data_IF_067639366041
#
_entry.id   IF_067639366041
#
_cell.length_a   1.000
_cell.length_b   1.000
_cell.length_c   1.000
_cell.angle_alpha   90.00
_cell.angle_beta   90.00
_cell.angle_gamma   90.00
#
_symmetry.space_group_name_H-M   'P 1'
#
loop_
_entity.id
_entity.type
_entity.pdbx_description
1 polymer ?
#
# COMPACT_ATOMS: atom_id res chain seq x y z
N UNK A 1 -4.31 4.50 -12.85
CA UNK A 1 -3.45 5.26 -11.86
C UNK A 1 -4.59 5.60 -10.02
N UNK A 2 -3.79 5.50 -9.18
CA UNK A 2 -4.24 5.26 -7.90
C UNK A 2 -3.42 6.54 -7.14
N UNK A 3 -3.96 7.61 -6.12
CA UNK A 3 -3.17 8.47 -5.77
C UNK A 3 -3.32 8.69 -4.29
N UNK A 4 -2.56 8.45 -3.54
CA UNK A 4 -3.11 8.68 -2.30
C UNK A 4 -2.22 9.81 -1.48
N UNK A 5 -2.74 10.84 -0.56
CA UNK A 5 -2.00 12.39 -0.32
C UNK A 5 -3.46 12.95 1.00
N UNK A 6 -2.00 13.24 1.75
CA UNK A 6 -2.01 14.07 2.85
C UNK A 6 -3.18 12.76 3.69
N UNK A 7 -2.65 11.96 3.76
CA UNK A 7 -2.73 10.71 4.95
C UNK A 7 -1.93 10.48 5.80
N UNK A 8 -2.01 11.23 7.17
CA UNK A 8 -0.47 11.08 7.95
C UNK A 8 -0.71 9.85 8.95
N UNK A 9 -1.44 9.23 9.21
CA UNK A 9 -2.04 8.15 9.76
C UNK A 9 -1.88 6.63 8.90
N UNK A 10 -1.85 6.66 7.90
CA UNK A 10 -2.24 5.80 6.60
C UNK A 10 -1.42 5.01 6.96
N UNK A 11 -1.52 3.85 7.55
CA UNK A 11 -0.62 2.40 8.17
C UNK A 11 -1.01 1.29 6.77
N UNK A 12 -1.66 1.34 5.88
CA UNK A 12 -2.37 0.51 5.16
C UNK A 12 -3.79 0.84 3.88
N UNK A 13 -3.67 0.83 3.07
CA UNK A 13 -5.07 1.07 2.14
C UNK A 13 -6.17 0.00 2.14
N UNK A 14 -5.85 -1.41 2.28
CA UNK A 14 -6.56 -2.64 2.76
C UNK A 14 -5.67 -3.44 3.79
N UNK A 15 -7.26 -4.01 4.41
CA UNK A 15 -7.04 -4.64 5.69
C UNK A 15 -7.84 -5.83 5.36
N UNK A 16 -7.46 -6.82 4.28
CA UNK A 16 -8.27 -7.95 3.54
C UNK A 16 -7.37 -8.77 3.92
N UNK A 17 -7.73 -10.84 3.90
CA UNK A 17 -7.11 -11.75 3.77
C UNK A 17 -7.28 -12.21 2.44
N UNK A 18 -8.31 -11.47 1.37
CA UNK A 18 -8.08 -12.10 0.08
C UNK A 18 -7.44 -11.39 -0.51
N UNK A 19 -6.82 -12.31 -1.58
CA UNK A 19 -6.18 -11.42 -2.90
C UNK A 19 -6.59 -10.66 -3.83
N UNK A 20 -6.23 -9.27 -3.90
CA UNK A 20 -7.09 -8.04 -4.30
C UNK A 20 -6.52 -7.95 -5.75
N UNK A 21 -7.04 -7.91 -6.80
CA UNK A 21 -6.31 -8.00 -7.82
C UNK A 21 -7.23 -6.72 -9.00
N UNK A 22 -6.07 -6.01 -9.44
CA UNK A 22 -6.45 -4.42 -10.07
C UNK A 22 -5.47 -4.51 -11.61
N UNK A 23 -6.17 -4.99 -12.80
CA UNK A 23 -5.52 -5.31 -14.06
C UNK A 23 -5.19 -4.09 -15.00
N UNK A 24 -5.97 -3.11 -14.37
CA UNK A 24 -5.67 -1.99 -14.98
C UNK A 24 -4.92 -0.92 -14.11
N UNK A 25 -4.32 -1.61 -12.90
CA UNK A 25 -3.51 -0.23 -12.38
C UNK A 25 -2.30 -0.25 -12.54
N UNK A 26 -2.11 0.69 -13.66
CA UNK A 26 -0.84 0.81 -14.41
C UNK A 26 -0.02 2.20 -13.25
N UNK A 27 -0.24 2.79 -12.37
CA UNK A 27 0.75 3.79 -11.74
C UNK A 27 -0.26 4.07 -10.26
N UNK A 28 0.57 3.99 -9.33
CA UNK A 28 0.60 4.30 -8.10
C UNK A 28 0.97 5.60 -7.14
N UNK A 29 0.56 6.81 -6.91
CA UNK A 29 0.68 7.79 -6.17
C UNK A 29 0.47 7.87 -4.38
N UNK A 30 1.92 7.98 -3.61
CA UNK A 30 2.06 8.23 -2.59
C UNK A 30 2.54 9.34 -2.08
N UNK A 31 1.62 10.26 -1.41
CA UNK A 31 1.86 11.65 -1.06
C UNK A 31 1.84 12.19 0.61
N UNK A 32 2.80 12.81 1.14
CA UNK A 32 2.34 12.92 2.45
C UNK A 32 1.88 11.97 3.58
N UNK A 33 2.11 10.40 2.83
CA UNK A 33 1.38 9.48 3.90
C UNK A 33 2.96 9.02 5.04
N UNK A 34 3.35 9.73 5.36
CA UNK A 34 4.70 9.12 6.12
C UNK A 34 4.45 7.46 7.47
N UNK A 35 3.06 7.18 7.52
CA UNK A 35 3.00 5.84 8.21
C UNK A 35 2.85 4.60 7.69
N UNK A 36 2.50 5.11 6.26
CA UNK A 36 2.33 3.85 5.02
C UNK A 36 3.38 2.95 5.23
N UNK A 37 2.90 1.67 5.57
CA UNK A 37 4.18 0.26 5.40
C UNK A 37 3.61 -0.73 4.64
N UNK A 38 2.50 -0.45 4.26
CA UNK A 38 1.76 -1.76 3.01
C UNK A 38 0.94 -1.04 2.79
N UNK A 39 0.36 -1.83 1.05
CA UNK A 39 -0.77 -1.79 0.58
C UNK A 39 -1.88 -2.16 0.96
N UNK A 40 -1.61 -3.71 1.30
CA UNK A 40 -2.51 -4.44 1.79
C UNK A 40 -2.34 -5.56 3.33
N UNK A 41 -2.82 -4.71 4.24
CA UNK A 41 -1.98 -5.38 5.51
C UNK A 41 -2.05 -7.25 5.55
N UNK A 42 -3.12 -7.79 5.59
CA UNK A 42 -3.23 -9.13 5.23
C UNK A 42 -2.92 -10.39 3.99
N UNK A 43 -3.24 -9.63 3.04
CA UNK A 43 -4.03 -10.41 1.72
C UNK A 43 -2.91 -9.99 0.83
N UNK A 44 -3.05 -10.41 -0.32
CA UNK A 44 -1.94 -10.43 -1.24
C UNK A 44 -2.82 -9.17 -2.31
N UNK A 45 -1.77 -8.47 -3.15
CA UNK A 45 -2.30 -7.76 -4.09
C UNK A 45 -1.83 -8.10 -5.21
N UNK A 46 -2.33 -8.01 -6.62
CA UNK A 46 -1.81 -8.45 -8.05
C UNK A 46 -2.24 -7.04 -9.01
N UNK A 47 -1.24 -6.51 -9.20
CA UNK A 47 -1.25 -5.70 -10.11
C UNK A 47 -0.57 -5.41 -11.09
N UNK A 48 -0.65 -6.45 -12.03
CA UNK A 48 0.02 -7.00 -13.45
C UNK A 48 0.42 -5.87 -14.26
N UNK A 49 -0.24 -5.18 -14.60
CA UNK A 49 0.46 -3.89 -15.50
C UNK A 49 0.99 -2.77 -14.60
N UNK A 50 1.13 -2.86 -13.42
CA UNK A 50 1.56 -1.54 -12.62
C UNK A 50 3.38 -1.34 -12.92
N UNK A 51 3.80 -0.19 -13.42
CA UNK A 51 4.87 0.07 -13.56
C UNK A 51 5.84 1.10 -12.77
N UNK A 52 4.73 1.92 -12.34
CA UNK A 52 5.13 3.21 -11.93
C UNK A 52 4.39 2.83 -10.29
N UNK A 53 5.61 3.13 -8.86
CA UNK A 53 5.05 3.63 -8.01
C UNK A 53 5.94 4.76 -7.73
N UNK A 54 5.24 5.94 -7.16
CA UNK A 54 5.95 7.53 -6.88
C UNK A 54 5.34 7.40 -5.43
N UNK A 55 6.71 7.62 -4.61
CA UNK A 55 6.25 7.74 -2.90
C UNK A 55 7.05 9.62 -2.77
N UNK A 56 6.00 10.03 -3.08
CA UNK A 56 6.85 11.52 -2.78
C UNK A 56 8.28 12.00 -2.30
N UNK A 57 8.55 11.20 -0.99
CA UNK A 57 9.75 11.19 -0.40
C UNK A 57 10.69 10.58 -1.17
N UNK A 58 10.72 9.98 -2.58
CA UNK A 58 11.51 9.40 -2.68
C UNK A 58 11.49 9.95 -3.95
N UNK A 59 12.55 11.17 -4.78
CA UNK A 59 12.76 11.62 -6.06
C UNK A 59 13.23 10.38 -7.71
N UNK A 60 13.44 9.24 -6.90
CA UNK A 60 14.00 8.26 -7.62
C UNK A 60 12.26 7.35 -8.04
N UNK A 61 11.89 7.56 -9.41
CA UNK A 61 10.64 6.70 -9.95
C UNK A 61 11.45 5.35 -9.94
N UNK A 62 11.21 4.65 -8.88
CA UNK A 62 11.62 2.96 -9.43
C UNK A 62 10.34 2.02 -9.86
N UNK A 63 10.66 1.14 -11.22
CA UNK A 63 9.74 0.77 -12.01
C UNK A 63 9.85 -0.89 -10.63
N UNK A 64 8.52 -1.02 -10.29
CA UNK A 64 7.58 -1.89 -9.64
C UNK A 64 7.76 -2.93 -10.65
N UNK A 65 8.70 -4.06 -10.46
CA UNK A 65 9.20 -5.47 -10.57
C UNK A 65 8.78 -6.60 -10.17
N UNK A 66 8.17 -6.38 -9.09
CA UNK A 66 7.99 -6.85 -7.80
C UNK A 66 6.40 -6.84 -7.20
N UNK A 67 5.98 -7.80 -6.10
CA UNK A 67 4.70 -7.48 -5.09
C UNK A 67 4.72 -5.95 -4.82
N UNK A 68 3.74 -5.24 -4.94
CA UNK A 68 3.54 -3.67 -4.68
C UNK A 68 3.78 -3.78 -2.79
N UNK A 69 3.33 -4.87 -1.73
CA UNK A 69 3.26 -4.21 -0.60
C UNK A 69 5.01 -4.16 -0.18
N UNK A 70 5.63 -5.39 -1.04
CA UNK A 70 7.20 -5.27 -0.89
C UNK A 70 7.79 -4.28 -1.22
N UNK A 71 7.60 -3.53 -2.51
CA UNK A 71 7.93 -2.11 -2.89
C UNK A 71 7.79 -1.17 -1.85
N UNK A 72 6.45 -0.61 -1.28
CA UNK A 72 6.21 -0.10 -0.35
C UNK A 72 7.21 0.16 1.04
N UNK A 73 7.03 -1.05 1.58
CA UNK A 73 8.00 -1.75 2.87
C UNK A 73 9.44 -0.95 2.45
N UNK A 74 10.14 -1.46 1.42
CA UNK A 74 11.27 -1.07 1.01
C UNK A 74 11.90 0.52 1.01
N UNK A 75 10.73 1.26 0.69
CA UNK A 75 10.81 2.65 0.47
C UNK A 75 10.71 3.31 2.06
N UNK A 76 9.94 3.04 2.66
CA UNK A 76 9.59 3.59 4.05
C UNK A 76 10.60 2.65 4.99
N UNK A 77 11.39 1.45 4.91
CA UNK A 77 12.70 0.85 5.55
C UNK A 77 13.52 1.85 5.42
N UNK A 78 14.11 1.93 4.43
CA UNK A 78 15.10 2.28 4.12
C UNK A 78 15.18 4.26 4.56
N UNK A 79 14.44 4.44 5.18
CA UNK A 79 14.28 5.27 5.96
C UNK A 79 14.61 5.62 7.30
N UNK A 80 13.93 4.43 7.83
CA UNK A 80 14.26 4.17 9.23
C UNK A 80 15.70 4.26 9.61
N UNK A 81 16.70 3.35 8.70
CA UNK A 81 17.96 3.42 8.64
C UNK A 81 18.69 5.10 8.30
N UNK A 82 17.77 6.02 7.73
CA UNK A 82 18.54 7.16 8.28
C UNK A 82 18.73 8.07 9.26
N UNK A 83 17.24 7.84 9.96
CA UNK A 83 17.06 8.86 10.83
C UNK A 83 17.54 7.54 12.66
N UNK A 84 18.02 6.48 12.45
CA UNK A 84 18.66 6.23 14.25
C UNK A 84 19.59 7.06 14.84
N UNK A 85 18.75 8.35 15.68
CA UNK A 85 19.16 9.00 17.20
C UNK A 85 18.03 8.79 17.66
N UNK A 86 17.65 8.49 18.41
CA UNK A 86 16.28 8.35 19.44
C UNK A 86 15.34 7.86 19.42
N UNK A 87 15.15 6.25 20.51
CA UNK A 87 13.49 6.83 20.77
C UNK A 87 12.33 5.63 19.87
N UNK A 88 12.48 4.57 21.11
CA UNK A 88 11.72 3.33 20.77
C UNK A 88 10.22 4.29 20.83
N UNK A 89 9.23 3.91 19.33
CA UNK A 89 7.75 4.32 19.75
C UNK A 89 6.89 2.93 19.82
N UNK A 90 5.98 2.54 20.07
CA UNK A 90 5.36 1.21 20.48
C UNK A 90 4.13 1.45 19.02
N UNK A 91 3.99 -0.07 18.57
CA UNK A 91 2.90 -0.50 17.90
C UNK A 91 1.90 -0.19 18.76
N UNK A 92 0.79 1.10 18.15
CA UNK A 92 -0.56 1.67 18.11
C UNK A 92 -1.02 1.37 17.00
N UNK A 93 -1.88 0.49 17.00
CA UNK A 93 -2.30 -0.21 16.54
C UNK A 93 -3.70 0.69 16.25
N UNK A 94 -3.86 1.36 15.55
CA UNK A 94 -5.30 2.58 15.25
C UNK A 94 -5.78 2.47 14.12
N UNK A 95 -6.99 2.14 14.34
CA UNK A 95 -8.14 1.37 14.04
C UNK A 95 -8.90 2.39 12.74
N UNK A 96 -8.19 2.13 11.05
CA UNK A 96 -9.10 1.96 10.13
C UNK A 96 -9.72 0.02 10.20
N UNK A 97 -10.58 0.24 10.73
CA UNK A 97 -11.45 -1.05 10.32
C UNK A 97 -12.37 -1.45 9.16
N UNK A 98 -12.03 -1.57 8.20
CA UNK A 98 -13.28 -2.58 7.40
C UNK A 98 -13.30 -3.87 7.30
N UNK A 99 -14.31 -3.92 8.45
CA UNK A 99 -14.49 -5.19 8.57
C UNK A 99 -15.19 -6.25 7.46
N UNK A 100 -14.19 -7.11 7.26
CA UNK A 100 -14.81 -8.62 6.72
C UNK A 100 -15.79 -8.85 5.99
N UNK A 101 -16.75 -7.75 5.32
CA UNK A 101 -17.80 -8.12 4.05
C UNK A 101 -16.98 -7.58 3.18
N UNK A 102 -15.59 -6.89 2.80
CA UNK A 102 -15.40 -6.53 1.88
C UNK A 102 -14.99 -7.90 0.24
N UNK A 103 -14.68 -8.89 1.10
CA UNK A 103 -14.73 -10.46 0.43
C UNK A 103 -15.28 -10.84 -0.89
N UNK A 104 -16.51 -10.82 -0.07
CA UNK A 104 -17.31 -11.02 -0.99
C UNK A 104 -17.82 -10.15 -1.80
N UNK A 105 -18.46 -8.99 -1.76
CA UNK A 105 -18.46 -7.63 -2.63
C UNK A 105 -17.53 -7.61 -3.42
N UNK A 106 -16.08 -7.99 -3.22
CA UNK A 106 -15.02 -7.56 -4.06
C UNK A 106 -14.66 -8.82 -4.92
N UNK A 107 -14.64 -9.92 -4.92
CA UNK A 107 -15.01 -11.34 -5.70
C UNK A 107 -16.20 -10.75 -6.49
N UNK A 108 -17.20 -10.64 -6.44
CA UNK A 108 -18.45 -9.90 -7.29
C UNK A 108 -18.32 -9.01 -8.06
N UNK A 109 -17.69 -8.06 -7.69
CA UNK A 109 -17.35 -6.97 -8.40
C UNK A 109 -15.99 -6.80 -9.81
N UNK A 110 -15.07 -8.36 -9.39
CA UNK A 110 -13.94 -8.61 -9.91
C UNK A 110 -14.60 -9.62 -11.17
N UNK A 111 -16.02 -10.30 -10.87
CA UNK A 111 -16.83 -11.35 -11.63
C UNK A 111 -17.49 -10.52 -12.86
N UNK A 112 -17.55 -9.44 -12.87
CA UNK A 112 -18.55 -8.87 -13.46
C UNK A 112 -17.93 -7.74 -14.99
N UNK A 113 -16.62 -8.30 -15.05
CA UNK A 113 -15.71 -7.33 -16.56
C UNK A 113 -15.65 -8.67 -16.98
N UNK A 114 -16.48 -9.36 -17.42
CA UNK A 114 -16.05 -10.04 -18.74
C UNK A 114 -17.54 -9.97 -19.79
#
# INVERSE_FOLDING_TARGET
MLVLDELPTLGHFFQTKCALEFPFLGEVEIKSCPEMKTFVQLGSVSAPILKWLVVETLIEDAEVKDDLNKAIQQRFDSKVAMAQENGATKDTQDKVVIEDEACVTMLNAQRIRE
#
